data_IF_834632451010
#
_entry.id   IF_834632451010
#
_cell.length_a   1.000
_cell.length_b   1.000
_cell.length_c   1.000
_cell.angle_alpha   90.00
_cell.angle_beta   90.00
_cell.angle_gamma   90.00
#
_symmetry.space_group_name_H-M   'P 1'
#
loop_
_entity.id
_entity.type
_entity.pdbx_description
1 polymer ?
#
# COMPACT_ATOMS: atom_id res chain seq x y z
N UNK A 1 25.83 -1.73 19.39
CA UNK A 1 25.72 -2.08 18.39
C UNK A 1 23.81 -2.65 18.27
N UNK A 2 23.07 -2.09 17.95
CA UNK A 2 21.74 -2.35 18.43
C UNK A 2 21.69 -3.67 17.39
N UNK A 3 20.91 -4.83 18.41
CA UNK A 3 20.79 -6.00 17.86
C UNK A 3 20.20 -6.34 16.75
N UNK A 4 19.96 -6.91 15.74
CA UNK A 4 19.29 -6.87 14.17
C UNK A 4 18.14 -7.74 14.50
N UNK A 5 17.24 -7.61 14.18
CA UNK A 5 15.90 -7.49 14.51
C UNK A 5 14.97 -7.65 13.20
N UNK A 6 13.97 -8.95 13.14
CA UNK A 6 13.50 -8.97 11.66
C UNK A 6 12.25 -8.23 12.16
N UNK A 7 11.69 -7.68 10.95
CA UNK A 7 11.00 -7.18 11.22
C UNK A 7 9.60 -7.37 9.69
N UNK A 8 8.43 -6.89 10.16
CA UNK A 8 7.34 -7.33 8.79
C UNK A 8 6.75 -5.70 8.59
N UNK A 9 7.01 -5.41 7.29
CA UNK A 9 6.02 -4.33 6.63
C UNK A 9 4.91 -4.50 5.84
N UNK A 10 3.67 -4.54 6.34
CA UNK A 10 2.21 -4.35 5.49
C UNK A 10 2.09 -3.43 4.66
N UNK A 11 1.75 -3.42 3.98
CA UNK A 11 1.53 -2.73 2.77
C UNK A 11 2.39 -1.54 1.99
N UNK A 12 2.58 -1.84 0.82
CA UNK A 12 3.88 -1.07 -0.30
C UNK A 12 3.36 -0.01 -0.94
N UNK A 13 2.56 1.01 -0.11
CA UNK A 13 2.52 2.29 -0.57
C UNK A 13 3.24 2.83 -0.06
N UNK A 14 3.28 4.28 -0.03
CA UNK A 14 4.43 5.36 0.61
C UNK A 14 5.08 5.33 1.91
N UNK A 15 4.24 4.84 2.58
CA UNK A 15 4.56 4.66 4.10
C UNK A 15 5.03 3.39 4.18
N UNK A 16 4.83 2.41 3.66
CA UNK A 16 5.79 1.20 3.42
C UNK A 16 7.05 1.08 2.69
N UNK A 17 6.85 1.81 1.82
CA UNK A 17 8.32 1.64 0.90
C UNK A 17 9.31 2.78 2.35
N UNK A 18 9.02 3.69 2.82
CA UNK A 18 9.80 4.14 3.67
C UNK A 18 10.00 3.45 4.90
N UNK A 19 9.03 2.89 5.36
CA UNK A 19 9.45 1.87 6.57
C UNK A 19 10.48 0.60 6.10
N UNK A 20 10.27 0.32 5.10
CA UNK A 20 11.45 -0.92 4.59
C UNK A 20 12.37 -0.15 4.49
N UNK A 21 12.80 1.04 4.09
CA UNK A 21 13.87 1.50 3.64
C UNK A 21 14.88 1.62 4.88
N UNK A 22 13.71 2.37 5.89
CA UNK A 22 14.55 3.03 6.83
C UNK A 22 15.24 1.34 7.81
N UNK A 23 14.28 0.54 7.95
CA UNK A 23 14.89 -0.27 8.75
C UNK A 23 15.53 -1.07 7.75
N UNK A 24 15.84 -1.78 6.94
CA UNK A 24 16.64 -2.30 6.10
C UNK A 24 17.96 -1.04 6.19
N UNK A 25 18.19 0.03 5.91
CA UNK A 25 19.26 0.51 6.31
C UNK A 25 20.05 0.91 7.92
N UNK A 26 19.03 0.67 8.77
CA UNK A 26 19.37 0.35 10.05
C UNK A 26 19.95 -1.04 10.48
N UNK A 27 20.53 -2.03 8.92
CA UNK A 27 21.10 -3.43 9.25
C UNK A 27 19.77 -4.20 9.66
N UNK A 28 18.15 -4.35 10.01
CA UNK A 28 17.46 -4.90 10.47
C UNK A 28 17.24 -6.14 8.97
N UNK A 29 16.96 -7.39 9.59
CA UNK A 29 15.94 -7.66 8.12
C UNK A 29 14.52 -8.00 8.10
N UNK A 30 14.10 -6.70 6.98
CA UNK A 30 12.64 -6.09 6.53
C UNK A 30 12.36 -7.53 5.88
N UNK A 31 10.76 -7.79 6.00
CA UNK A 31 9.71 -8.52 4.73
C UNK A 31 8.71 -7.97 4.96
N UNK A 32 8.62 -7.16 3.71
CA UNK A 32 7.05 -6.64 2.96
C UNK A 32 6.39 -7.51 2.57
N UNK A 33 5.08 -6.85 2.49
CA UNK A 33 3.85 -7.90 2.49
C UNK A 33 3.07 -6.44 1.41
N UNK A 34 2.33 -7.23 0.26
CA UNK A 34 1.57 -6.45 -0.48
C UNK A 34 0.93 -6.99 -1.29
N UNK A 35 -0.26 -6.75 -1.44
CA UNK A 35 -1.43 -7.87 -1.45
C UNK A 35 -1.80 -7.71 -2.93
N UNK A 36 -1.24 -6.64 -3.68
CA UNK A 36 -1.44 -5.65 -4.80
C UNK A 36 -0.49 -6.92 -5.44
N UNK A 37 -0.49 -6.91 -6.92
CA UNK A 37 0.50 -7.24 -7.80
C UNK A 37 1.81 -6.19 -8.24
N UNK A 38 1.31 -4.87 -7.63
CA UNK A 38 2.70 -3.89 -7.81
C UNK A 38 2.14 -3.18 -6.72
N UNK A 39 3.64 -1.78 -6.42
CA UNK A 39 3.87 -1.11 -5.42
C UNK A 39 2.71 0.39 -5.65
N UNK A 40 2.78 1.20 -4.77
CA UNK A 40 1.61 2.24 -4.86
C UNK A 40 0.64 2.75 -3.79
N UNK A 41 -0.04 1.73 -3.38
CA UNK A 41 -1.24 1.76 -2.48
C UNK A 41 -2.32 2.44 -3.15
N UNK A 42 -2.97 3.44 -2.64
CA UNK A 42 -4.22 4.69 -3.46
C UNK A 42 -2.99 4.69 -4.86
N UNK A 43 -2.05 4.70 -4.87
CA UNK A 43 -1.49 5.27 -6.50
C UNK A 43 -1.13 4.35 -7.28
N UNK A 44 -1.49 2.91 -6.90
CA UNK A 44 -1.61 1.48 -7.61
C UNK A 44 -2.75 1.69 -9.11
N UNK A 45 -2.29 1.46 -10.24
CA UNK A 45 -2.72 1.98 -11.41
C UNK A 45 -4.44 1.60 -11.48
N UNK A 46 -4.34 -0.01 -11.22
CA UNK A 46 -5.81 -0.45 -11.00
C UNK A 46 -6.34 -0.38 -10.27
N UNK A 47 -6.20 0.87 -9.48
CA UNK A 47 -7.22 1.05 -7.94
C UNK A 47 -6.94 2.67 -8.15
N UNK A 48 -6.69 3.76 -9.26
CA UNK A 48 -6.89 4.85 -9.64
C UNK A 48 -8.17 5.04 -10.44
N UNK A 49 -9.04 5.85 -9.82
CA UNK A 49 -9.66 6.47 -10.69
C UNK A 49 -9.60 7.56 -11.92
N UNK A 50 -10.33 7.91 -12.93
CA UNK A 50 -9.80 8.61 -13.71
C UNK A 50 -9.73 10.16 -13.47
N UNK A 51 -8.65 10.75 -14.07
CA UNK A 51 -7.86 12.22 -13.61
C UNK A 51 -7.29 11.99 -12.16
N UNK A 52 -7.19 11.14 -11.27
CA UNK A 52 -6.97 11.73 -9.77
C UNK A 52 -5.37 12.41 -10.16
N UNK A 53 -5.57 13.06 -9.11
CA UNK A 53 -4.13 13.74 -8.79
C UNK A 53 -4.04 13.83 -7.56
N UNK A 54 -2.43 14.07 -7.08
CA UNK A 54 -2.88 15.11 -5.67
C UNK A 54 -3.22 16.26 -5.17
N UNK A 55 -3.55 16.14 -3.92
CA UNK A 55 -4.13 17.22 -3.37
C UNK A 55 -3.13 18.42 -2.51
N UNK A 56 -1.88 18.25 -2.72
CA UNK A 56 -0.66 19.03 -2.17
C UNK A 56 -0.03 19.05 -3.19
N UNK A 57 0.84 20.03 -3.46
CA UNK A 57 1.72 20.64 -4.73
C UNK A 57 3.06 19.55 -4.62
N UNK A 58 3.50 19.25 -5.88
CA UNK A 58 4.78 17.75 -5.56
C UNK A 58 5.93 18.13 -4.74
N UNK A 59 6.50 19.41 -4.39
CA UNK A 59 7.06 19.22 -3.39
C UNK A 59 6.90 19.61 -2.12
N UNK A 60 5.65 19.24 -1.62
CA UNK A 60 5.10 18.98 -0.10
C UNK A 60 4.76 17.24 -0.49
N UNK A 61 4.56 16.61 -1.37
CA UNK A 61 4.18 15.52 -1.70
C UNK A 61 5.36 14.59 -2.09
N UNK A 62 6.45 14.66 -1.72
CA UNK A 62 7.77 13.79 -1.97
C UNK A 62 8.50 13.48 -0.80
N UNK A 63 9.15 12.71 -1.13
CA UNK A 63 10.40 12.35 0.40
C UNK A 63 11.78 12.86 0.05
N UNK A 64 11.75 13.29 1.74
CA UNK A 64 12.94 14.24 2.03
C UNK A 64 14.30 13.83 0.91
N UNK A 65 14.44 12.44 0.66
CA UNK A 65 15.42 12.24 0.25
C UNK A 65 15.35 11.66 -1.83
N UNK A 66 14.25 11.99 -1.88
CA UNK A 66 13.94 11.58 -3.70
C UNK A 66 12.83 12.91 -3.70
N UNK A 67 13.23 13.86 -4.16
CA UNK A 67 12.42 15.08 -5.46
C UNK A 67 11.95 14.61 -6.20
N UNK A 68 10.28 14.97 -6.56
CA UNK A 68 9.75 14.65 -7.68
C UNK A 68 10.84 15.27 -8.71
N UNK A 69 10.44 14.81 -10.10
CA UNK A 69 11.40 15.65 -11.24
C UNK A 69 10.49 16.89 -11.69
N UNK A 70 11.34 17.52 -11.96
CA UNK A 70 10.97 19.09 -11.71
C UNK A 70 10.53 19.23 -13.67
N UNK A 71 9.92 18.19 -14.26
CA UNK A 71 8.72 18.52 -15.60
C UNK A 71 7.62 18.09 -15.35
N UNK A 72 7.25 17.27 -13.80
CA UNK A 72 5.99 16.94 -13.48
C UNK A 72 5.41 18.40 -13.18
N UNK A 73 4.21 18.28 -13.46
CA UNK A 73 3.33 19.46 -13.14
C UNK A 73 3.26 19.62 -11.23
N UNK A 74 2.27 20.80 -11.00
CA UNK A 74 2.98 21.35 -9.77
C UNK A 74 1.65 20.13 -9.06
N UNK A 75 0.96 19.50 -8.74
CA UNK A 75 -0.09 18.56 -9.02
C UNK A 75 -0.26 17.15 -10.13
N UNK A 76 0.70 16.57 -9.27
CA UNK A 76 1.07 15.40 -10.63
C UNK A 76 -0.23 14.38 -10.59
N UNK A 77 -0.41 13.78 -11.39
CA UNK A 77 -1.64 13.08 -12.20
C UNK A 77 -0.96 11.29 -11.47
N UNK A 78 -1.90 10.35 -10.86
CA UNK A 78 -1.77 9.23 -10.74
C UNK A 78 -0.14 8.56 -11.28
N UNK A 79 -0.90 8.26 -12.55
CA UNK A 79 0.59 7.84 -12.93
C UNK A 79 2.07 8.21 -12.90
N UNK A 80 2.33 9.81 -12.45
CA UNK A 80 3.49 10.12 -12.27
C UNK A 80 3.93 10.18 -11.04
N UNK A 81 2.93 9.67 -9.55
CA UNK A 81 2.96 9.91 -8.44
C UNK A 81 3.74 7.88 -8.63
N UNK A 82 2.85 7.33 -9.43
CA UNK A 82 2.88 6.05 -9.14
C UNK A 82 4.52 5.36 -10.08
N UNK A 83 4.94 6.67 -10.66
CA UNK A 83 6.56 6.17 -11.60
C UNK A 83 7.19 6.76 -10.02
N UNK A 84 7.03 7.87 -9.41
CA UNK A 84 8.15 8.43 -8.63
C UNK A 84 8.01 7.28 -7.60
N UNK A 85 7.04 6.63 -7.39
CA UNK A 85 6.77 5.61 -5.60
C UNK A 85 8.03 4.57 -6.62
N UNK A 86 7.94 3.85 -7.61
CA UNK A 86 8.46 2.81 -8.30
C UNK A 86 10.01 3.40 -8.56
N UNK A 87 10.35 4.74 -8.64
CA UNK A 87 11.72 5.44 -8.94
C UNK A 87 12.33 4.89 -7.35
N UNK A 88 11.72 5.91 -6.51
CA UNK A 88 12.06 5.66 -4.82
C UNK A 88 12.36 4.18 -4.85
N UNK A 89 11.52 3.37 -4.85
CA UNK A 89 11.54 1.94 -4.72
C UNK A 89 13.37 1.45 -5.06
N UNK A 90 13.47 1.81 -6.32
CA UNK A 90 14.77 1.14 -7.38
C UNK A 90 15.68 2.26 -6.49
N UNK A 91 15.85 3.27 -6.31
CA UNK A 91 17.17 4.05 -6.22
C UNK A 91 17.65 3.26 -4.64
N UNK A 92 16.47 2.60 -3.65
CA UNK A 92 16.82 2.56 -2.20
C UNK A 92 16.82 1.08 -2.31
N UNK A 93 16.53 -0.01 -3.37
CA UNK A 93 16.58 -1.28 -3.95
C UNK A 93 15.28 -1.84 -2.54
N UNK A 94 14.39 -0.92 -2.76
CA UNK A 94 13.37 -1.57 -1.50
C UNK A 94 12.49 -2.61 -1.88
N UNK A 95 12.17 -2.59 -3.38
CA UNK A 95 11.37 -3.55 -4.40
C UNK A 95 11.58 -5.15 -3.64
N UNK A 96 13.24 -5.67 -3.40
CA UNK A 96 13.55 -6.70 -3.07
C UNK A 96 12.81 -7.14 -1.97
N UNK A 97 12.69 -6.22 -1.11
CA UNK A 97 12.19 -6.84 0.39
C UNK A 97 10.26 -7.26 0.41
N UNK A 98 10.29 -6.42 -0.68
CA UNK A 98 8.47 -7.17 -0.90
C UNK A 98 8.46 -8.26 -1.31
N UNK A 99 7.44 -8.94 -0.77
CA UNK A 99 6.57 -9.90 -1.52
C UNK A 99 5.13 -9.23 -2.16
N UNK A 100 5.37 -9.20 -3.48
CA UNK A 100 3.66 -8.89 -4.01
C UNK A 100 2.91 -9.72 -4.29
N UNK A 101 1.23 -9.78 -4.67
CA UNK A 101 0.59 -10.99 -4.22
C UNK A 101 0.26 -11.23 -3.41
N UNK A 102 0.76 -10.74 -2.03
CA UNK A 102 0.68 -11.34 -0.40
C UNK A 102 0.06 -11.10 0.73
N UNK A 103 -0.97 -11.16 1.16
CA UNK A 103 -1.83 -10.24 1.59
C UNK A 103 -1.66 -11.02 3.58
N UNK A 104 -1.84 -10.31 4.35
CA UNK A 104 -1.82 -11.00 5.94
C UNK A 104 -3.22 -11.25 6.26
N UNK A 105 -3.64 -12.18 6.80
CA UNK A 105 -4.66 -12.60 6.83
C UNK A 105 -4.97 -12.03 8.34
N UNK A 106 -4.18 -12.64 9.45
CA UNK A 106 -4.09 -12.58 10.71
C UNK A 106 -2.70 -12.24 11.34
N UNK A 107 -2.46 -11.48 12.47
CA UNK A 107 -1.31 -10.88 13.55
C UNK A 107 -1.75 -11.48 14.83
N UNK A 108 -1.14 -12.41 15.52
CA UNK A 108 -1.34 -12.66 16.65
C UNK A 108 -0.17 -12.60 17.82
N UNK A 109 -0.06 -12.56 18.98
CA UNK A 109 0.86 -12.67 19.79
C UNK A 109 1.65 -13.93 19.68
N UNK A 110 3.02 -14.21 19.33
CA UNK A 110 3.69 -15.22 19.49
C UNK A 110 3.49 -16.43 20.87
N UNK A 111 3.17 -17.28 20.16
CA UNK A 111 2.75 -18.15 21.64
C UNK A 111 3.42 -18.94 22.45
N UNK A 112 4.40 -18.70 21.92
CA UNK A 112 5.80 -19.32 22.66
C UNK A 112 6.47 -18.67 23.37
N UNK A 113 5.79 -17.68 24.03
CA UNK A 113 5.99 -16.48 25.42
C UNK A 113 7.29 -15.79 25.03
N UNK A 114 7.72 -15.70 23.63
CA UNK A 114 8.46 -15.34 23.34
C UNK A 114 8.19 -13.48 23.10
N UNK A 115 8.59 -12.42 22.75
CA UNK A 115 8.25 -11.18 22.07
C UNK A 115 8.11 -11.15 20.84
N UNK A 116 7.20 -10.48 20.36
CA UNK A 116 6.60 -10.52 19.07
C UNK A 116 5.62 -10.91 18.28
N UNK A 117 5.82 -11.16 17.09
CA UNK A 117 4.26 -11.34 16.60
C UNK A 117 4.60 -12.77 16.17
N UNK A 118 3.64 -13.18 15.22
CA UNK A 118 2.98 -14.21 14.32
C UNK A 118 2.16 -13.76 13.55
N UNK A 119 2.92 -13.54 12.44
CA UNK A 119 1.49 -13.28 10.97
C UNK A 119 0.96 -14.83 10.08
N UNK A 120 0.25 -14.68 9.83
CA UNK A 120 -0.42 -15.41 8.97
C UNK A 120 -0.89 -14.93 7.59
N UNK A 121 -0.25 -15.73 7.22
CA UNK A 121 0.45 -15.36 5.41
C UNK A 121 -0.10 -15.91 4.16
N UNK A 122 -0.95 -15.41 3.29
CA UNK A 122 -1.70 -15.91 2.20
C UNK A 122 -1.02 -15.17 0.86
N UNK A 123 -0.29 -16.28 -0.03
CA UNK A 123 -0.36 -16.11 -1.50
C UNK A 123 -0.68 -16.89 -2.23
N UNK A 124 -2.05 -16.47 -3.26
CA UNK A 124 -2.75 -17.49 -3.93
C UNK A 124 -3.50 -18.66 -3.40
N UNK A 125 -3.22 -19.59 -3.35
CA UNK A 125 -3.71 -20.62 -2.89
C UNK A 125 -3.13 -21.36 -1.02
N UNK A 126 -1.57 -20.70 -1.35
CA UNK A 126 -0.99 -21.32 -0.21
C UNK A 126 -0.69 -20.31 0.97
N UNK A 127 -1.02 -20.77 2.06
CA UNK A 127 -1.05 -20.31 3.75
C UNK A 127 -0.07 -20.81 4.59
N UNK A 128 0.82 -19.85 5.03
CA UNK A 128 1.50 -20.26 6.18
C UNK A 128 2.11 -19.14 7.45
N UNK A 129 2.33 -19.49 8.02
CA UNK A 129 2.99 -18.83 9.51
C UNK A 129 4.53 -18.20 9.27
N UNK A 130 4.89 -17.16 10.08
CA UNK A 130 5.87 -16.56 9.71
C UNK A 130 5.62 -15.64 11.07
N UNK A 131 7.06 -15.52 12.00
CA UNK A 131 7.47 -14.75 13.31
C UNK A 131 8.52 -13.82 13.07
N UNK A 132 7.88 -12.76 13.78
CA UNK A 132 8.43 -11.54 13.60
C UNK A 132 8.91 -10.79 14.75
N UNK A 133 10.04 -10.20 15.11
CA UNK A 133 10.23 -9.07 16.44
C UNK A 133 9.25 -8.27 16.53
N UNK A 134 9.14 -7.07 15.19
CA UNK A 134 8.12 -6.01 14.85
C UNK A 134 7.20 -5.73 13.86
N UNK A 135 6.21 -5.56 13.42
CA UNK A 135 5.12 -5.14 12.61
C UNK A 135 5.09 -3.72 12.47
N UNK A 136 5.28 -3.11 11.46
CA UNK A 136 4.54 -2.27 10.57
C UNK A 136 3.83 -2.10 9.94
N UNK A 137 2.94 -1.63 10.47
CA UNK A 137 1.18 -1.32 9.85
C UNK A 137 0.89 0.16 8.78
N UNK A 138 1.20 -0.68 7.25
CA UNK A 138 1.11 0.54 6.60
C UNK A 138 0.13 0.21 5.39
N UNK A 139 -0.66 -0.24 5.87
CA UNK A 139 -2.21 -0.43 4.87
C UNK A 139 -2.99 0.40 4.41
N UNK A 140 -2.37 1.77 4.99
CA UNK A 140 -3.06 2.85 4.65
C UNK A 140 -4.75 3.19 5.04
N UNK A 141 -5.37 4.39 4.68
CA UNK A 141 -6.83 4.17 5.55
C UNK A 141 -8.05 4.22 4.29
N UNK A 142 -7.60 3.74 3.12
CA UNK A 142 -8.83 3.33 2.49
C UNK A 142 -8.58 1.87 1.49
N UNK A 143 -8.27 0.91 2.30
CA UNK A 143 -8.17 -0.52 2.78
C UNK A 143 -9.67 -1.48 2.28
N UNK A 144 -10.24 -0.66 2.61
CA UNK A 144 -11.88 -1.74 2.79
C UNK A 144 -12.51 -0.95 2.12
N UNK A 145 -13.95 -1.26 1.45
CA UNK A 145 -15.00 -0.38 0.80
C UNK A 145 -16.27 0.00 2.06
N UNK A 146 -16.39 1.36 2.67
CA UNK A 146 -17.64 1.36 3.37
C UNK A 146 -18.79 1.68 2.57
N UNK A 147 -19.60 0.56 2.04
CA UNK A 147 -20.63 0.87 1.52
C UNK A 147 -22.11 0.82 2.13
N UNK A 148 -22.67 2.21 2.18
CA UNK A 148 -23.81 2.75 2.73
C UNK A 148 -25.10 2.39 1.88
N UNK A 149 -25.76 1.76 2.37
CA UNK A 149 -27.46 2.50 1.73
C UNK A 149 -27.77 3.07 1.52
N UNK A 150 -28.32 4.32 0.98
CA UNK A 150 -29.75 4.90 0.55
C UNK A 150 -31.10 4.96 0.33
N UNK A 151 -31.41 5.61 1.03
CA UNK A 151 -32.66 5.86 0.79
C UNK A 151 -33.57 5.64 -0.41
N UNK A 152 -34.27 5.12 -1.21
CA UNK A 152 -34.56 5.43 -2.39
C UNK A 152 -33.81 4.39 -3.62
N UNK A 153 -32.42 4.21 -3.31
CA UNK A 153 -31.66 3.39 -3.45
C UNK A 153 -31.75 2.26 -5.00
N UNK A 154 -32.79 1.36 -3.90
CA UNK A 154 -33.23 0.07 -5.15
C UNK A 154 -34.43 0.76 -5.92
N UNK A 155 -35.12 1.85 -5.97
CA UNK A 155 -35.86 2.63 -6.76
C UNK A 155 -35.20 2.96 -8.12
N UNK A 156 -34.42 3.71 -7.85
CA UNK A 156 -33.55 4.79 -8.43
C UNK A 156 -32.53 3.04 -9.77
N UNK A 157 -31.95 1.85 -8.98
CA UNK A 157 -31.32 1.52 -9.90
C UNK A 157 -32.42 0.33 -10.64
N UNK A 158 -33.73 -0.21 -9.98
CA UNK A 158 -34.57 -0.26 -10.76
C UNK A 158 -34.99 0.15 -11.73
N UNK A 159 -34.93 1.67 -12.06
CA UNK A 159 -35.06 2.82 -13.41
C UNK A 159 -33.98 2.87 -14.07
N UNK A 160 -33.17 1.80 -14.14
CA UNK A 160 -31.64 2.22 -15.16
C UNK A 160 -30.52 3.32 -14.36
N UNK A 161 -30.74 3.56 -12.98
CA UNK A 161 -29.48 4.60 -12.25
C UNK A 161 -28.42 3.56 -11.90
N UNK A 162 -27.40 3.97 -12.00
CA UNK A 162 -26.36 3.25 -10.99
C UNK A 162 -25.79 3.58 -10.17
N UNK A 163 -25.47 3.07 -8.98
CA UNK A 163 -24.58 3.09 -7.77
C UNK A 163 -23.64 2.16 -7.31
N UNK A 164 -22.62 3.11 -7.71
CA UNK A 164 -21.10 2.70 -7.08
C UNK A 164 -20.56 2.66 -6.26
N UNK A 165 -19.43 2.07 -5.94
CA UNK A 165 -18.05 2.58 -4.69
C UNK A 165 -17.24 3.45 -5.67
N UNK A 166 -16.83 4.93 -5.02
CA UNK A 166 -16.04 5.05 -5.70
C UNK A 166 -14.50 4.93 -6.18
N UNK A 167 -14.58 3.51 -5.42
CA UNK A 167 -13.27 2.50 -5.94
C UNK A 167 -13.31 1.32 -7.00
N UNK A 168 -14.41 1.72 -7.57
CA UNK A 168 -15.44 0.48 -8.65
C UNK A 168 -15.23 1.83 -10.05
N UNK A 169 -15.17 2.86 -9.67
CA UNK A 169 -15.19 3.66 -10.55
C UNK A 169 -13.76 4.18 -11.60
N UNK A 170 -13.21 3.36 -12.08
CA UNK A 170 -11.88 3.30 -12.64
C UNK A 170 -11.98 3.09 -14.28
N UNK A 171 -12.99 3.99 -15.07
CA UNK A 171 -13.15 4.30 -16.81
C UNK A 171 -14.13 5.21 -16.80
N UNK A 172 -13.83 5.83 -17.52
CA UNK A 172 -15.18 7.38 -17.56
C UNK A 172 -15.89 6.98 -18.32
N UNK A 173 -16.04 5.68 -19.07
CA UNK A 173 -17.33 5.29 -19.80
C UNK A 173 -18.55 4.73 -18.56
N UNK A 174 -18.73 4.77 -17.16
CA UNK A 174 -18.93 4.42 -16.13
C UNK A 174 -20.24 5.07 -15.78
#
# INVERSE_FOLDING_TARGET
MTKRKKIAVIGGGVSGLAAAKAFDEKGHIVCGFERSHDFGGVWELSRSYPDVQTQSPKDLYCYTDLPMPDEYPEWPKAPQVHAYLHSYADKHKTARLFRLNTTIKAMERRADGEAGWTLTIEAGSHEWKESFDFVSICTGQFSEKNIITHPGQDDFVARGGSVMHSSEYNEPSL
#
